data_IF_994255793905
#
_entry.id   IF_994255793905
#
_cell.length_a   1.000
_cell.length_b   1.000
_cell.length_c   1.000
_cell.angle_alpha   90.00
_cell.angle_beta   90.00
_cell.angle_gamma   90.00
#
_symmetry.space_group_name_H-M   'P 1'
#
loop_
_entity.id
_entity.type
_entity.pdbx_description
1 polymer ?
#
# COMPACT_ATOMS: atom_id res chain seq x y z
N UNK A 1 29.42 -0.68 -21.79
CA UNK A 1 28.11 -0.44 -21.23
C UNK A 1 27.56 0.48 -22.14
N UNK A 2 26.71 0.70 -23.04
CA UNK A 2 26.25 1.76 -23.68
C UNK A 2 25.06 2.17 -22.56
N UNK A 3 24.77 3.65 -22.76
CA UNK A 3 23.66 4.21 -22.40
C UNK A 3 21.93 3.32 -22.68
N UNK A 4 21.85 2.91 -23.60
CA UNK A 4 20.84 2.39 -24.26
C UNK A 4 20.13 0.86 -23.32
N UNK A 5 21.45 0.34 -22.91
CA UNK A 5 21.54 -0.50 -22.29
C UNK A 5 20.93 -0.38 -20.65
N UNK A 6 21.35 0.53 -20.07
CA UNK A 6 21.30 1.23 -19.17
C UNK A 6 19.95 1.90 -18.94
N UNK A 7 19.30 2.35 -19.37
CA UNK A 7 18.02 2.72 -19.15
C UNK A 7 16.87 1.61 -19.62
N UNK A 8 17.08 0.71 -20.38
CA UNK A 8 16.56 -0.59 -20.61
C UNK A 8 16.55 -1.25 -19.10
N UNK A 9 17.48 -1.25 -18.53
CA UNK A 9 17.77 -2.39 -17.26
C UNK A 9 16.85 -1.03 -15.90
N UNK A 10 17.35 0.43 -16.19
CA UNK A 10 16.35 0.85 -14.98
C UNK A 10 14.72 1.19 -15.44
N UNK A 11 14.47 1.17 -16.29
CA UNK A 11 12.89 0.76 -17.00
C UNK A 11 12.29 -0.71 -16.79
N UNK A 12 13.27 -1.69 -16.44
CA UNK A 12 12.84 -3.42 -16.26
C UNK A 12 12.57 -3.44 -14.72
N UNK A 13 13.73 -2.28 -14.04
CA UNK A 13 13.40 -2.43 -12.42
C UNK A 13 12.84 -1.53 -12.45
N UNK A 14 12.17 -0.62 -12.78
CA UNK A 14 10.82 0.56 -12.52
C UNK A 14 9.61 -0.30 -12.36
N UNK A 15 9.48 -1.30 -13.50
CA UNK A 15 8.56 -1.78 -13.74
C UNK A 15 7.99 -3.16 -12.88
N UNK A 16 9.17 -3.98 -12.08
CA UNK A 16 9.02 -4.89 -11.04
C UNK A 16 9.26 -4.28 -10.06
N UNK A 17 10.08 -3.18 -9.32
CA UNK A 17 9.17 -2.36 -8.49
C UNK A 17 7.63 -1.90 -8.08
N UNK A 18 6.98 -1.44 -9.47
CA UNK A 18 5.91 -0.84 -9.44
C UNK A 18 5.19 -2.29 -9.25
N UNK A 19 5.34 -3.33 -9.88
CA UNK A 19 4.87 -4.44 -9.69
C UNK A 19 4.81 -4.90 -8.52
N UNK A 20 5.80 -5.04 -7.45
CA UNK A 20 5.70 -5.15 -6.32
C UNK A 20 4.85 -4.64 -5.58
N UNK A 21 5.22 -3.34 -5.40
CA UNK A 21 4.22 -2.52 -4.75
C UNK A 21 2.57 -2.64 -4.98
N UNK A 22 2.45 -2.53 -5.99
CA UNK A 22 1.21 -2.86 -6.65
C UNK A 22 0.41 -4.09 -5.82
N UNK A 23 1.09 -5.41 -6.11
CA UNK A 23 0.88 -6.43 -5.28
C UNK A 23 0.92 -6.19 -3.73
N UNK A 24 1.50 -5.94 -3.19
CA UNK A 24 2.05 -5.76 -1.19
C UNK A 24 0.72 -4.65 -1.07
N UNK A 25 0.21 -3.38 -1.93
CA UNK A 25 -0.90 -2.70 -1.84
C UNK A 25 -2.03 -3.65 -1.70
N UNK A 26 -2.17 -4.63 -2.53
CA UNK A 26 -3.56 -5.97 -2.66
C UNK A 26 -3.47 -6.45 -1.80
N UNK A 27 -2.52 -6.98 -1.25
CA UNK A 27 -2.62 -8.22 0.08
C UNK A 27 -2.77 -7.38 1.16
N UNK A 28 -2.43 -6.23 1.41
CA UNK A 28 -2.59 -5.44 2.80
C UNK A 28 -4.06 -4.87 2.83
N UNK A 29 -4.57 -4.30 1.64
CA UNK A 29 -6.22 -4.19 1.59
C UNK A 29 -7.18 -5.19 1.91
N UNK A 30 -6.85 -6.24 1.19
CA UNK A 30 -6.99 -7.97 1.49
C UNK A 30 -6.68 -8.07 3.15
N UNK A 31 -6.16 -8.11 3.44
CA UNK A 31 -5.71 -8.11 5.00
C UNK A 31 -6.20 -7.34 5.94
N UNK A 32 -6.75 -6.31 5.94
CA UNK A 32 -7.33 -4.78 6.37
C UNK A 32 -9.13 -5.64 6.47
N UNK A 33 -9.40 -6.03 5.14
CA UNK A 33 -10.54 -6.64 4.91
C UNK A 33 -10.85 -7.39 5.68
N UNK A 34 -10.37 -8.61 6.00
CA UNK A 34 -10.11 -9.92 6.78
C UNK A 34 -10.49 -9.31 8.38
N UNK A 35 -9.33 -8.85 8.56
CA UNK A 35 -9.27 -8.33 10.46
C UNK A 35 -10.34 -7.51 10.35
N UNK A 36 -10.78 -6.26 9.55
CA UNK A 36 -12.31 -5.73 9.88
C UNK A 36 -13.45 -6.57 9.96
N UNK A 37 -13.85 -7.62 9.25
CA UNK A 37 -14.82 -8.85 9.33
C UNK A 37 -14.92 -9.14 10.65
N UNK A 38 -13.57 -9.90 11.02
CA UNK A 38 -13.41 -10.66 12.16
C UNK A 38 -13.71 -9.91 13.33
N UNK A 39 -13.16 -8.63 13.08
CA UNK A 39 -13.45 -7.42 14.30
C UNK A 39 -15.16 -7.51 14.76
N UNK A 40 -15.72 -7.36 13.47
CA UNK A 40 -16.93 -7.24 13.50
C UNK A 40 -17.82 -8.20 14.13
N UNK A 41 -17.25 -9.45 13.07
CA UNK A 41 -18.12 -10.79 13.60
C UNK A 41 -17.99 -11.15 15.89
N UNK A 42 -16.70 -10.40 15.71
CA UNK A 42 -16.14 -10.86 17.93
C UNK A 42 -17.43 -9.71 18.30
N UNK A 43 -17.44 -8.43 17.83
CA UNK A 43 -18.42 -7.49 18.38
C UNK A 43 -19.83 -8.17 18.06
N UNK A 44 -20.38 -8.50 16.99
CA UNK A 44 -21.63 -9.14 16.69
C UNK A 44 -22.15 -10.11 17.76
N UNK A 45 -21.09 -11.01 18.11
CA UNK A 45 -21.27 -12.55 18.77
C UNK A 45 -20.96 -11.86 20.22
N UNK A 46 -20.19 -11.05 20.52
CA UNK A 46 -20.09 -10.78 22.04
C UNK A 46 -18.48 -11.70 22.66
N UNK A 47 -17.60 -11.93 21.62
CA UNK A 47 -16.79 -12.89 22.02
C UNK A 47 -15.81 -11.85 22.64
N UNK A 48 -15.29 -11.89 23.98
CA UNK A 48 -14.43 -11.20 24.51
C UNK A 48 -12.55 -11.61 24.81
N UNK A 49 -12.76 -12.75 24.71
CA UNK A 49 -11.33 -13.61 25.25
C UNK A 49 -10.18 -13.85 24.44
N UNK A 50 -10.28 -13.01 22.98
CA UNK A 50 -9.21 -12.70 22.16
C UNK A 50 -9.36 -11.19 21.92
N UNK A 51 -10.24 -10.35 22.43
CA UNK A 51 -10.95 -8.91 21.51
C UNK A 51 -9.65 -8.42 21.59
N UNK A 52 -8.55 -7.89 22.59
CA UNK A 52 -7.85 -6.98 22.76
C UNK A 52 -6.46 -7.36 21.56
N UNK A 53 -6.48 -9.03 21.28
CA UNK A 53 -5.45 -9.13 20.62
C UNK A 53 -5.71 -8.39 19.08
N UNK A 54 -7.36 -8.76 18.99
CA UNK A 54 -8.31 -8.85 17.48
C UNK A 54 -7.79 -7.23 17.40
N UNK A 55 -7.92 -6.23 18.51
CA UNK A 55 -7.82 -4.91 18.14
C UNK A 55 -6.46 -4.68 18.01
N UNK A 56 -5.05 -5.30 18.50
CA UNK A 56 -3.89 -5.07 18.49
C UNK A 56 -3.26 -5.35 17.01
N UNK A 57 -4.06 -6.25 16.14
CA UNK A 57 -3.83 -6.66 15.17
C UNK A 57 -4.37 -5.24 13.54
N UNK A 58 -6.24 -5.10 14.25
CA UNK A 58 -6.90 -3.99 13.58
C UNK A 58 -6.12 -2.81 13.37
N UNK A 59 -5.72 -2.17 14.70
CA UNK A 59 -4.93 -0.66 14.99
C UNK A 59 -3.24 -1.15 13.90
N UNK A 60 -2.80 -2.13 14.27
CA UNK A 60 -1.61 -2.66 13.31
C UNK A 60 -1.74 -2.17 11.79
N UNK A 61 -2.66 -3.21 11.18
CA UNK A 61 -3.24 -3.22 10.26
C UNK A 61 -3.47 -1.92 9.32
N UNK A 62 -4.66 -1.12 10.27
CA UNK A 62 -4.79 0.14 9.68
C UNK A 62 -4.03 1.28 9.72
N UNK A 63 -3.00 0.61 10.63
CA UNK A 63 -1.53 1.70 10.55
C UNK A 63 -1.00 1.80 9.19
N UNK A 64 -0.75 0.11 9.09
CA UNK A 64 0.10 -0.18 7.69
C UNK A 64 -0.94 0.00 6.64
N UNK A 65 -1.93 0.06 6.12
CA UNK A 65 -2.85 0.37 5.46
C UNK A 65 -2.63 2.38 5.18
N UNK A 66 -2.89 2.79 5.84
CA UNK A 66 -2.59 4.01 5.98
C UNK A 66 -1.60 4.89 5.95
N UNK A 67 -0.50 4.37 6.01
CA UNK A 67 1.51 4.55 5.64
C UNK A 67 1.27 3.92 4.48
N UNK A 68 0.59 3.29 3.94
CA UNK A 68 0.81 2.51 2.14
C UNK A 68 -0.15 3.39 1.38
N UNK A 69 -1.15 4.34 1.75
CA UNK A 69 -2.12 5.12 1.15
C UNK A 69 -1.64 6.38 0.97
N UNK A 70 -0.73 6.65 2.37
CA UNK A 70 -0.25 8.24 2.04
C UNK A 70 1.11 8.56 1.23
N UNK A 71 1.87 7.15 1.73
CA UNK A 71 2.87 6.76 0.26
C UNK A 71 2.97 7.01 -0.94
N UNK A 72 1.63 6.20 -1.47
CA UNK A 72 1.25 6.32 -2.88
C UNK A 72 0.43 7.33 -2.90
N UNK A 73 0.23 8.74 -2.31
CA UNK A 73 -0.35 9.61 -2.83
C UNK A 73 0.52 10.87 -3.41
N UNK A 74 0.50 11.70 -5.06
CA UNK A 74 1.60 11.85 -5.43
C UNK A 74 2.22 12.78 -4.94
N UNK A 75 1.40 13.63 -3.97
CA UNK A 75 1.85 14.72 -2.62
C UNK A 75 2.83 14.37 -1.66
N UNK A 76 2.75 13.27 -1.61
CA UNK A 76 4.12 12.22 -0.57
C UNK A 76 5.17 11.38 -1.32
N UNK A 77 5.17 11.55 -2.48
CA UNK A 77 6.17 10.53 -3.19
C UNK A 77 7.16 11.56 -3.60
N UNK A 78 8.45 11.83 -3.25
CA UNK A 78 9.64 12.44 -3.51
C UNK A 78 9.82 12.34 -4.79
N UNK A 79 9.67 11.38 -5.41
CA UNK A 79 10.27 10.89 -7.11
C UNK A 79 8.81 11.29 -7.95
N UNK A 80 7.33 11.56 -7.47
CA UNK A 80 6.56 11.66 -8.35
C UNK A 80 6.33 12.39 -9.32
N UNK A 81 6.95 11.94 -10.34
CA UNK A 81 6.51 12.54 -11.56
C UNK A 81 5.40 13.38 -12.22
N UNK A 82 4.38 14.17 -10.61
CA UNK A 82 3.52 14.79 -11.17
C UNK A 82 3.73 15.94 -10.72
N UNK A 83 4.53 16.38 -10.88
CA UNK A 83 5.26 17.66 -10.86
C UNK A 83 5.23 18.46 -12.28
N UNK A 84 6.01 17.31 -13.25
CA UNK A 84 6.32 17.24 -14.76
C UNK A 84 4.79 17.01 -15.48
N UNK A 85 3.59 16.05 -14.62
CA UNK A 85 2.54 15.66 -15.64
C UNK A 85 1.57 17.13 -15.26
N UNK A 86 1.71 17.98 -14.47
CA UNK A 86 1.13 19.05 -13.94
C UNK A 86 1.59 20.28 -15.04
N UNK A 87 2.83 20.34 -15.41
CA UNK A 87 3.62 20.77 -16.40
C UNK A 87 2.93 20.68 -18.01
N UNK A 88 2.29 19.91 -18.30
CA UNK A 88 1.76 19.48 -18.96
C UNK A 88 0.14 19.71 -19.35
N UNK A 89 0.09 20.74 -19.32
CA UNK A 89 -1.86 21.62 -19.58
C UNK A 89 -1.86 22.29 -20.82
N UNK A 90 -2.00 22.34 -21.81
CA UNK A 90 -2.27 23.23 -23.25
C UNK A 90 -1.62 24.48 -23.28
#
# INVERSE_FOLDING_TARGET
MTTELRDERLQELGESNYQMLRDTYCSIQQLKGLVDRMHAGFMQHGITFELDTLMAVKLTTDRLFDELERYLRPEFDPDSAYDEALAEEP
#
